data_IF_151984109726
#
_entry.id   IF_151984109726
#
_cell.length_a   1.000
_cell.length_b   1.000
_cell.length_c   1.000
_cell.angle_alpha   90.00
_cell.angle_beta   90.00
_cell.angle_gamma   90.00
#
_symmetry.space_group_name_H-M   'P 1'
#
loop_
_entity.id
_entity.type
_entity.pdbx_description
1 polymer ?
#
# COMPACT_ATOMS: atom_id res chain seq x y z
N UNK A 1 -7.22 20.68 0.93
CA UNK A 1 -5.59 20.30 0.94
C UNK A 1 -4.84 21.96 0.54
N UNK A 2 -3.44 22.09 1.22
CA UNK A 2 -2.49 23.33 1.07
C UNK A 2 -2.64 23.35 -0.61
N UNK A 3 -2.41 24.62 -0.81
CA UNK A 3 -1.93 24.60 -2.44
C UNK A 3 -1.38 26.12 -2.38
N UNK A 4 -0.13 26.46 -3.13
CA UNK A 4 0.43 27.87 -3.13
C UNK A 4 -0.37 28.10 -5.05
N UNK A 5 -0.41 29.33 -5.21
CA UNK A 5 -0.65 29.89 -6.42
C UNK A 5 -0.06 30.78 -6.81
N UNK A 6 0.67 31.19 -8.23
CA UNK A 6 1.53 31.74 -8.64
C UNK A 6 1.14 32.43 -10.21
N UNK A 7 0.09 33.58 -9.92
CA UNK A 7 0.10 34.25 -11.47
C UNK A 7 1.53 34.52 -12.35
N UNK A 8 1.54 34.79 -13.46
CA UNK A 8 2.93 35.33 -14.11
C UNK A 8 2.79 36.77 -13.83
N UNK A 9 1.98 37.24 -13.36
CA UNK A 9 2.03 39.08 -12.55
C UNK A 9 2.22 39.29 -11.58
N UNK A 10 1.94 38.15 -10.84
CA UNK A 10 2.62 38.32 -8.68
C UNK A 10 4.12 37.95 -8.51
N UNK A 11 4.89 38.97 -7.90
CA UNK A 11 6.09 38.57 -7.44
C UNK A 11 6.03 37.44 -6.13
N UNK A 12 5.23 37.05 -5.78
CA UNK A 12 5.12 35.94 -4.76
C UNK A 12 3.57 34.96 -4.93
N UNK A 13 4.12 33.68 -4.59
CA UNK A 13 3.13 32.73 -4.43
C UNK A 13 1.98 32.99 -3.24
N UNK A 14 0.92 33.33 -3.43
CA UNK A 14 -0.06 33.08 -2.43
C UNK A 14 -0.85 32.15 -2.59
N UNK A 15 -1.13 31.57 -0.93
CA UNK A 15 -1.17 30.80 0.14
C UNK A 15 -3.26 30.17 -0.89
N UNK A 16 -3.48 29.36 -1.17
CA UNK A 16 -4.87 29.36 -1.08
C UNK A 16 -5.02 27.99 -0.95
N UNK A 17 -6.40 28.19 -0.05
CA UNK A 17 -6.71 27.11 0.67
C UNK A 17 -7.97 26.21 -0.40
N UNK A 18 -7.48 24.82 -0.78
CA UNK A 18 -8.27 23.82 -1.10
C UNK A 18 -10.03 24.19 -0.84
N UNK A 19 -11.13 23.32 -1.74
CA UNK A 19 -12.59 23.15 -1.68
C UNK A 19 -12.52 22.26 -0.30
N UNK A 20 -13.66 22.40 0.82
CA UNK A 20 -13.75 21.65 1.96
C UNK A 20 -14.56 20.82 1.01
N UNK A 21 -14.78 19.62 1.55
CA UNK A 21 -15.69 18.58 0.46
C UNK A 21 -16.11 17.81 1.93
N UNK A 22 -17.59 17.76 2.02
CA UNK A 22 -17.97 16.82 3.05
C UNK A 22 -17.91 15.57 2.70
N UNK A 23 -17.83 14.56 3.76
CA UNK A 23 -18.19 13.10 3.49
C UNK A 23 -19.78 12.98 2.51
N UNK A 24 -20.68 13.83 3.28
CA UNK A 24 -22.03 13.36 2.31
C UNK A 24 -21.71 13.97 1.08
N UNK A 25 -21.02 15.26 0.35
CA UNK A 25 -20.78 15.25 -0.74
C UNK A 25 -20.11 14.60 -1.77
N UNK A 26 -19.22 13.57 -0.89
CA UNK A 26 -18.05 12.71 -1.34
C UNK A 26 -19.04 11.69 -1.97
N UNK A 27 -19.91 10.81 -1.06
CA UNK A 27 -21.21 10.04 -1.03
C UNK A 27 -21.59 10.16 -2.24
N UNK A 28 -22.64 11.96 -2.34
CA UNK A 28 -23.14 11.77 -3.41
C UNK A 28 -22.63 12.01 -4.41
N UNK A 29 -21.25 12.35 -5.22
CA UNK A 29 -20.64 11.99 -6.51
C UNK A 29 -20.30 11.02 -6.52
N UNK A 30 -19.50 10.12 -5.66
CA UNK A 30 -19.88 9.00 -6.05
C UNK A 30 -21.04 7.83 -6.27
N UNK A 31 -21.82 7.87 -5.87
CA UNK A 31 -23.71 8.04 -6.25
C UNK A 31 -23.66 8.36 -7.44
N UNK A 32 -23.86 9.19 -7.74
CA UNK A 32 -24.27 10.16 -9.28
C UNK A 32 -22.81 9.66 -10.06
N UNK A 33 -22.13 9.33 -10.14
CA UNK A 33 -20.73 8.66 -10.87
C UNK A 33 -21.35 7.45 -11.11
N UNK A 34 -21.29 6.58 -10.62
CA UNK A 34 -21.47 4.76 -10.24
C UNK A 34 -22.95 4.90 -11.18
N UNK A 35 -23.84 5.67 -11.46
CA UNK A 35 -24.85 5.44 -11.42
C UNK A 35 -25.32 5.72 -12.79
N UNK A 36 -24.15 6.68 -14.11
CA UNK A 36 -23.88 7.19 -14.60
C UNK A 36 -23.30 5.80 -15.68
N UNK A 37 -22.82 5.00 -15.03
CA UNK A 37 -22.87 4.10 -16.28
C UNK A 37 -23.34 2.78 -16.60
N UNK A 38 -24.03 3.06 -17.94
CA UNK A 38 -24.28 1.68 -18.60
C UNK A 38 -23.44 0.33 -18.32
N UNK A 39 -24.23 -0.16 -17.69
CA UNK A 39 -23.92 -1.71 -17.45
C UNK A 39 -22.92 -2.08 -18.32
N UNK A 40 -21.20 -1.79 -17.97
CA UNK A 40 -20.28 -2.26 -18.36
C UNK A 40 -19.24 -2.44 -16.85
N UNK A 41 -19.81 -4.17 -16.27
CA UNK A 41 -19.09 -4.07 -14.89
C UNK A 41 -18.08 -3.08 -14.29
N UNK A 42 -18.65 -2.76 -13.33
CA UNK A 42 -17.78 -1.87 -12.43
C UNK A 42 -16.47 -2.85 -11.84
N UNK A 43 -15.47 -2.51 -12.19
CA UNK A 43 -14.06 -3.72 -11.36
C UNK A 43 -14.58 -3.55 -10.06
N UNK A 44 -14.94 -4.39 -9.25
CA UNK A 44 -15.14 -4.75 -7.56
C UNK A 44 -14.34 -3.78 -6.76
N UNK A 45 -14.59 -2.99 -6.33
CA UNK A 45 -13.92 -2.13 -5.60
C UNK A 45 -13.51 -3.07 -4.28
N UNK A 46 -12.84 -3.53 -3.82
CA UNK A 46 -12.27 -4.75 -3.01
C UNK A 46 -12.18 -3.36 -1.56
N UNK A 47 -13.48 -3.03 -1.29
CA UNK A 47 -13.41 -2.46 0.38
C UNK A 47 -12.44 -2.97 1.23
N UNK A 48 -11.75 -2.46 1.13
CA UNK A 48 -9.92 -2.87 2.25
C UNK A 48 -10.78 -2.47 3.38
N UNK A 49 -12.06 -2.89 3.70
CA UNK A 49 -12.49 -3.15 5.42
C UNK A 49 -11.62 -3.38 6.54
N UNK A 50 -10.76 -3.78 7.20
CA UNK A 50 -9.75 -3.78 7.95
C UNK A 50 -10.38 -4.43 9.27
N UNK A 51 -11.60 -5.58 8.28
CA UNK A 51 -12.27 -6.25 9.90
C UNK A 51 -10.66 -7.24 10.51
N UNK A 52 -10.67 -7.56 11.58
CA UNK A 52 -10.23 -8.06 12.39
C UNK A 52 -10.10 -9.72 12.18
N UNK A 53 -10.24 -9.83 11.09
CA UNK A 53 -10.51 -11.55 10.49
C UNK A 53 -9.58 -12.23 10.68
N UNK A 54 -9.16 -13.09 11.49
CA UNK A 54 -8.26 -14.38 11.58
C UNK A 54 -8.09 -14.51 9.80
N UNK A 55 -7.03 -13.87 9.19
CA UNK A 55 -6.55 -14.13 8.09
C UNK A 55 -5.99 -15.56 7.50
N UNK A 56 -6.87 -16.65 7.38
CA UNK A 56 -6.43 -17.59 6.46
C UNK A 56 -5.07 -17.34 5.85
N UNK A 57 -4.05 -17.76 5.85
CA UNK A 57 -2.57 -17.75 5.16
C UNK A 57 -3.25 -18.03 3.52
N UNK A 58 -3.93 -17.38 3.34
CA UNK A 58 -4.11 -17.75 1.52
C UNK A 58 -3.10 -17.58 1.30
N UNK A 59 -1.41 -18.43 0.62
CA UNK A 59 -0.40 -17.90 0.23
C UNK A 59 -0.31 -17.16 -0.65
N UNK A 60 0.05 -15.59 -0.32
CA UNK A 60 0.55 -14.90 -1.43
C UNK A 60 1.69 -15.11 -2.57
N UNK A 61 1.16 -15.34 -3.55
CA UNK A 61 1.97 -15.69 -4.49
C UNK A 61 3.72 -15.51 -4.41
N UNK A 62 4.72 -15.98 -3.90
CA UNK A 62 5.80 -16.64 -3.92
C UNK A 62 6.41 -14.94 -4.68
N UNK A 63 6.76 -13.99 -4.04
CA UNK A 63 7.59 -12.88 -4.49
C UNK A 63 8.96 -13.13 -4.90
N UNK A 64 8.97 -12.45 -6.22
CA UNK A 64 10.71 -12.98 -6.73
C UNK A 64 11.63 -13.07 -5.87
N UNK A 65 11.80 -12.07 -5.38
CA UNK A 65 12.83 -11.23 -4.56
C UNK A 65 12.68 -12.17 -3.29
N UNK A 66 11.87 -13.18 -2.31
CA UNK A 66 11.63 -13.83 -1.30
C UNK A 66 13.35 -14.56 -1.75
N UNK A 67 14.18 -14.91 -2.66
CA UNK A 67 14.74 -16.11 -2.62
C UNK A 67 15.84 -15.21 -2.51
N UNK A 68 16.52 -14.00 -2.66
CA UNK A 68 17.06 -12.78 -2.59
C UNK A 68 17.31 -12.56 -0.95
N UNK A 69 16.08 -12.44 -0.26
CA UNK A 69 15.63 -12.07 0.70
C UNK A 69 16.34 -12.98 2.09
N UNK A 70 15.79 -14.33 1.51
CA UNK A 70 16.47 -15.36 2.13
C UNK A 70 17.76 -15.73 2.15
N UNK A 71 19.03 -15.20 0.89
CA UNK A 71 20.19 -15.57 1.18
C UNK A 71 20.91 -14.07 1.77
N UNK A 72 20.06 -12.78 1.94
CA UNK A 72 20.78 -12.01 3.15
C UNK A 72 20.40 -11.88 4.32
N UNK A 73 19.00 -12.98 4.59
CA UNK A 73 19.03 -13.72 5.98
C UNK A 73 19.73 -14.50 6.68
N UNK A 74 20.44 -15.39 5.66
CA UNK A 74 21.93 -16.13 6.09
C UNK A 74 22.86 -15.46 6.07
N UNK A 75 22.95 -14.55 5.45
CA UNK A 75 24.43 -13.23 5.51
C UNK A 75 24.11 -12.69 6.60
N UNK A 76 23.78 -11.77 7.35
CA UNK A 76 23.35 -11.38 8.06
C UNK A 76 21.84 -11.48 8.99
N UNK A 77 22.68 -11.99 10.88
CA UNK A 77 22.31 -12.40 12.09
C UNK A 77 21.10 -11.53 12.29
N UNK A 78 20.87 -10.56 11.54
CA UNK A 78 19.50 -9.41 11.96
C UNK A 78 19.02 -9.04 10.96
N UNK A 79 17.99 -9.36 10.19
CA UNK A 79 17.07 -8.71 9.21
C UNK A 79 15.98 -7.88 9.33
N UNK A 80 15.41 -6.48 9.20
CA UNK A 80 14.31 -5.98 9.54
C UNK A 80 13.80 -6.00 8.19
N UNK A 81 12.22 -5.11 8.01
CA UNK A 81 11.70 -4.78 6.97
C UNK A 81 12.48 -3.76 6.51
N UNK A 82 13.37 -2.79 6.73
CA UNK A 82 13.83 -1.51 6.58
C UNK A 82 15.24 -2.10 6.35
N UNK A 83 15.67 -3.32 6.07
CA UNK A 83 16.71 -3.33 5.73
C UNK A 83 16.45 -4.03 4.53
N UNK A 84 15.36 -4.82 4.49
CA UNK A 84 15.08 -5.21 2.94
C UNK A 84 14.46 -4.26 1.79
N UNK A 85 14.19 -2.96 2.33
CA UNK A 85 13.63 -2.13 1.82
C UNK A 85 15.24 -1.35 1.07
N UNK A 86 16.41 -0.92 1.50
CA UNK A 86 17.24 -0.68 1.11
C UNK A 86 18.19 -1.55 0.28
N UNK A 87 18.21 -3.03 0.68
CA UNK A 87 18.89 -3.65 0.06
C UNK A 87 18.25 -4.27 -1.38
N UNK A 88 17.06 -4.13 -1.23
CA UNK A 88 16.06 -5.13 -1.89
C UNK A 88 15.21 -3.89 -3.35
N UNK A 89 15.90 -2.73 -2.81
CA UNK A 89 15.12 -1.39 -3.34
C UNK A 89 13.65 -1.65 -3.89
N UNK A 90 12.61 -1.90 -2.44
CA UNK A 90 11.20 -2.12 -2.59
C UNK A 90 10.92 -1.19 -1.79
N UNK A 91 9.53 -0.97 -2.09
CA UNK A 91 8.66 -0.13 -1.02
C UNK A 91 8.05 -0.69 -0.03
N UNK A 92 7.85 0.06 0.87
CA UNK A 92 7.66 -0.67 3.07
C UNK A 92 6.69 -1.82 2.59
N UNK A 93 5.38 -1.72 1.62
CA UNK A 93 4.47 -2.71 1.94
C UNK A 93 5.08 -3.88 1.31
N UNK A 94 5.79 -3.87 0.39
CA UNK A 94 6.27 -5.46 -0.48
C UNK A 94 7.49 -5.73 0.45
N UNK A 95 8.29 -4.78 1.21
CA UNK A 95 9.34 -5.28 2.46
C UNK A 95 8.75 -6.05 3.20
N UNK A 96 7.36 -5.40 4.03
CA UNK A 96 6.97 -6.00 4.96
C UNK A 96 6.24 -7.36 4.97
N UNK A 97 5.50 -7.61 3.76
CA UNK A 97 4.96 -9.22 3.16
C UNK A 97 6.24 -10.05 2.90
N UNK A 98 7.47 -9.93 2.37
CA UNK A 98 8.59 -10.36 2.25
C UNK A 98 9.26 -10.89 3.91
N UNK A 99 9.12 -9.57 4.69
CA UNK A 99 9.66 -10.47 6.19
C UNK A 99 8.25 -11.41 6.82
N UNK A 100 7.16 -11.32 6.86
CA UNK A 100 5.95 -12.30 7.13
C UNK A 100 6.67 -13.32 6.31
N UNK A 101 6.61 -13.73 5.35
CA UNK A 101 7.23 -14.66 3.96
C UNK A 101 8.34 -15.96 4.67
N UNK A 102 9.02 -14.61 4.94
CA UNK A 102 10.29 -15.02 5.66
C UNK A 102 10.51 -15.58 6.87
N UNK A 103 9.90 -15.49 7.85
CA UNK A 103 9.38 -15.71 9.64
C UNK A 103 8.51 -16.75 9.30
N UNK A 104 7.45 -16.91 8.40
CA UNK A 104 6.96 -18.26 7.93
C UNK A 104 7.77 -19.39 7.65
N UNK A 105 8.53 -19.46 6.72
CA UNK A 105 9.63 -20.13 6.11
C UNK A 105 10.35 -20.98 7.28
N UNK A 106 10.96 -19.27 8.12
CA UNK A 106 12.16 -19.72 9.11
C UNK A 106 11.53 -20.61 10.50
N UNK A 107 10.35 -20.02 10.51
CA UNK A 107 9.27 -20.84 12.00
C UNK A 107 9.43 -22.56 11.20
N UNK A 108 8.98 -22.96 9.92
CA UNK A 108 8.91 -24.01 9.51
C UNK A 108 9.81 -25.04 9.89
N UNK A 109 11.53 -24.15 9.43
CA UNK A 109 12.69 -24.77 9.70
C UNK A 109 13.21 -25.06 10.83
N UNK A 110 13.09 -24.68 11.95
CA UNK A 110 13.23 -24.45 13.16
C UNK A 110 11.98 -25.40 13.82
N UNK A 111 11.62 -26.48 13.54
CA UNK A 111 10.68 -27.57 13.79
C UNK A 111 11.32 -28.59 13.71
N UNK A 112 12.37 -28.97 13.16
CA UNK A 112 13.39 -30.25 12.48
C UNK A 112 13.94 -30.46 13.36
#
# INVERSE_FOLDING_TARGET
GDMLYMPTEAAKPTRLQGCFVSDPEVERLVYFWGNQQREEAAPKIEEFVPSPTIVKREAYPKDPLLSAAKQLAQEHKRISTSFLQRRLHIGYPRAARIMEQLEEESVTEGEE
#
